data_IF_994489790624
#
_entry.id   IF_994489790624
#
_cell.length_a   1.000
_cell.length_b   1.000
_cell.length_c   1.000
_cell.angle_alpha   90.00
_cell.angle_beta   90.00
_cell.angle_gamma   90.00
#
_symmetry.space_group_name_H-M   'P 1'
#
loop_
_entity.id
_entity.type
_entity.pdbx_description
1 polymer ?
#
# COMPACT_ATOMS: atom_id res chain seq x y z
N UNK A 1 10.35 4.52 -5.38
CA UNK A 1 10.72 5.41 -5.33
C UNK A 1 9.33 6.03 -6.82
N UNK A 2 8.28 5.78 -6.16
CA UNK A 2 7.26 6.53 -6.76
C UNK A 2 7.53 7.79 -7.71
N UNK A 3 7.64 8.50 -6.69
CA UNK A 3 8.34 10.00 -7.13
C UNK A 3 9.18 10.58 -8.43
N UNK A 4 9.84 9.26 -8.29
CA UNK A 4 11.44 9.50 -8.89
C UNK A 4 11.20 9.01 -10.12
N UNK A 5 10.12 7.82 -10.48
CA UNK A 5 9.97 7.42 -11.69
C UNK A 5 8.58 8.88 -12.20
N UNK A 6 7.44 9.41 -11.39
CA UNK A 6 7.19 10.32 -11.46
C UNK A 6 7.85 11.40 -12.24
N UNK A 7 8.93 11.83 -11.85
CA UNK A 7 9.85 13.28 -12.35
C UNK A 7 10.37 12.56 -13.34
N UNK A 8 10.71 11.61 -13.79
CA UNK A 8 10.96 11.06 -15.11
C UNK A 8 10.18 11.41 -16.41
N UNK A 9 8.81 10.67 -15.93
CA UNK A 9 7.52 10.78 -17.26
C UNK A 9 7.38 12.06 -17.06
N UNK A 10 7.49 13.27 -16.36
CA UNK A 10 7.09 14.56 -16.11
C UNK A 10 7.96 15.07 -17.13
N UNK A 11 8.93 14.93 -17.14
CA UNK A 11 10.77 15.54 -17.16
C UNK A 11 10.45 14.99 -19.12
N UNK A 12 9.99 13.55 -19.33
CA UNK A 12 10.18 13.45 -20.80
C UNK A 12 8.76 14.22 -21.41
N UNK A 13 7.84 14.48 -20.79
CA UNK A 13 6.73 15.25 -21.53
C UNK A 13 6.89 16.18 -21.36
N UNK A 14 7.58 16.99 -20.43
CA UNK A 14 7.93 18.82 -20.40
C UNK A 14 9.07 18.74 -21.63
N UNK A 15 9.88 17.90 -21.92
CA UNK A 15 10.81 17.78 -22.70
C UNK A 15 10.34 17.84 -24.88
N UNK A 16 9.47 16.71 -24.48
CA UNK A 16 9.10 16.52 -25.82
C UNK A 16 8.23 17.94 -26.25
N UNK A 17 6.82 18.29 -25.43
CA UNK A 17 5.99 19.41 -25.47
C UNK A 17 7.58 20.84 -25.61
N UNK A 18 8.01 21.17 -24.93
CA UNK A 18 9.64 22.16 -25.32
C UNK A 18 9.90 22.36 -26.77
N UNK A 19 10.51 21.17 -27.14
CA UNK A 19 10.95 20.78 -28.13
C UNK A 19 10.17 20.92 -29.29
N UNK A 20 8.98 20.76 -29.87
CA UNK A 20 7.65 20.82 -30.07
C UNK A 20 7.37 21.95 -30.25
N UNK A 21 7.59 23.26 -28.86
CA UNK A 21 7.44 24.43 -29.05
C UNK A 21 8.28 25.55 -29.61
N UNK A 22 9.60 25.04 -29.59
CA UNK A 22 10.91 26.16 -30.01
C UNK A 22 10.42 25.19 -31.62
N UNK A 23 10.80 24.23 -31.69
CA UNK A 23 10.36 23.94 -33.54
C UNK A 23 9.58 24.67 -34.23
N UNK A 24 8.23 25.04 -33.17
CA UNK A 24 6.94 25.35 -34.41
C UNK A 24 7.62 27.32 -34.08
N UNK A 25 7.88 27.96 -33.42
CA UNK A 25 8.39 29.33 -32.94
C UNK A 25 9.67 29.64 -33.22
N UNK A 26 10.44 29.02 -33.80
CA UNK A 26 11.46 29.33 -34.04
C UNK A 26 12.61 29.90 -33.14
N UNK A 27 12.24 29.73 -31.54
CA UNK A 27 12.82 30.20 -30.13
C UNK A 27 13.45 28.67 -29.09
N UNK A 28 13.94 29.44 -28.39
CA UNK A 28 15.32 28.62 -27.30
C UNK A 28 14.65 28.79 -26.10
N UNK A 29 13.84 29.39 -25.68
CA UNK A 29 13.02 30.07 -24.34
C UNK A 29 13.32 28.65 -23.15
N UNK A 30 13.77 27.47 -23.19
CA UNK A 30 13.93 27.04 -22.18
C UNK A 30 14.77 25.74 -22.38
N UNK A 31 15.70 25.68 -21.21
CA UNK A 31 16.58 24.93 -21.67
C UNK A 31 16.22 23.40 -20.75
N UNK A 32 16.98 21.98 -21.44
CA UNK A 32 17.20 20.92 -20.86
C UNK A 32 17.20 20.48 -19.22
N UNK A 33 18.16 21.69 -18.50
CA UNK A 33 18.15 21.45 -16.86
C UNK A 33 17.06 22.67 -16.16
N UNK A 34 16.15 23.56 -16.82
CA UNK A 34 15.28 23.99 -16.79
C UNK A 34 14.11 22.84 -16.59
N UNK A 35 13.91 21.97 -17.76
CA UNK A 35 12.89 21.68 -17.43
C UNK A 35 12.51 20.43 -16.29
N UNK A 36 14.47 19.66 -16.07
CA UNK A 36 14.32 18.75 -15.01
C UNK A 36 13.82 19.42 -13.97
N UNK A 37 14.15 20.77 -13.08
CA UNK A 37 13.65 21.52 -12.46
C UNK A 37 12.42 21.87 -12.25
N UNK A 38 11.91 21.98 -13.68
CA UNK A 38 10.61 22.17 -13.82
C UNK A 38 9.65 20.64 -12.99
N UNK A 39 10.53 19.56 -13.54
CA UNK A 39 9.77 17.96 -13.41
C UNK A 39 9.72 17.97 -12.17
N UNK A 40 10.69 18.21 -11.19
CA UNK A 40 11.24 17.77 -9.86
C UNK A 40 10.09 18.84 -9.33
N UNK A 41 9.81 20.44 -9.30
CA UNK A 41 8.44 21.45 -8.89
C UNK A 41 7.52 20.74 -8.99
N UNK A 42 6.98 20.38 -10.20
CA UNK A 42 5.61 19.71 -10.47
C UNK A 42 5.44 18.69 -9.37
N UNK A 43 6.56 17.43 -9.91
CA UNK A 43 6.33 16.53 -8.65
C UNK A 43 5.73 16.62 -7.44
N UNK A 44 6.89 17.45 -6.76
CA UNK A 44 7.00 17.79 -5.05
C UNK A 44 5.68 18.72 -4.72
N UNK A 45 4.93 19.42 -5.42
CA UNK A 45 3.65 20.64 -5.54
C UNK A 45 2.78 19.81 -5.48
N UNK A 46 2.69 19.27 -7.02
CA UNK A 46 1.29 18.29 -7.12
C UNK A 46 0.81 16.99 -6.65
N UNK A 47 2.24 16.26 -6.44
CA UNK A 47 2.28 15.08 -6.24
C UNK A 47 2.14 15.61 -4.43
N UNK A 48 2.75 16.00 -3.72
CA UNK A 48 3.09 15.94 -2.91
C UNK A 48 1.34 16.47 -1.70
N UNK A 49 1.05 17.50 -2.43
CA UNK A 49 -0.61 17.95 -2.11
C UNK A 49 -1.43 16.95 -2.53
N UNK A 50 -1.49 16.23 -3.68
CA UNK A 50 -2.38 15.56 -3.74
C UNK A 50 -2.53 14.23 -2.87
N UNK A 51 -1.02 13.67 -2.32
CA UNK A 51 -0.50 12.71 -1.17
C UNK A 51 -1.67 13.57 0.08
N UNK A 52 -0.97 14.94 0.44
CA UNK A 52 -1.35 15.60 1.72
C UNK A 52 -3.51 15.02 1.44
N UNK A 53 -3.43 15.81 0.25
CA UNK A 53 -5.13 15.99 0.59
C UNK A 53 -6.11 14.68 0.85
N UNK A 54 -5.14 14.07 -0.18
CA UNK A 54 -6.05 12.11 -0.04
C UNK A 54 -5.86 11.37 1.56
N UNK A 55 -4.63 11.71 2.11
CA UNK A 55 -4.53 11.17 3.64
C UNK A 55 -5.25 11.96 4.43
N UNK A 56 -5.27 13.14 4.29
CA UNK A 56 -5.74 14.05 5.48
C UNK A 56 -7.62 13.65 5.24
N UNK A 57 -7.85 13.64 3.85
CA UNK A 57 -9.21 13.62 3.76
C UNK A 57 -9.74 12.07 3.81
N UNK A 58 -9.12 11.23 4.08
CA UNK A 58 -9.31 10.12 4.02
C UNK A 58 -9.53 10.04 5.67
N UNK A 59 -8.20 10.03 6.68
CA UNK A 59 -8.22 10.42 8.02
C UNK A 59 -9.65 11.14 8.03
N UNK A 60 -10.07 11.98 7.97
CA UNK A 60 -11.04 12.50 8.33
C UNK A 60 -12.53 12.46 8.12
N UNK A 61 -12.13 11.30 6.98
CA UNK A 61 -13.96 10.88 6.82
C UNK A 61 -13.57 9.19 7.08
N UNK A 62 -12.87 8.49 7.22
CA UNK A 62 -13.13 7.32 8.16
C UNK A 62 -12.06 6.68 8.97
N UNK A 63 -11.58 7.60 9.84
CA UNK A 63 -10.92 7.56 10.94
C UNK A 63 -11.44 7.04 12.18
N UNK A 64 -12.42 7.10 12.21
CA UNK A 64 -13.16 6.00 13.24
C UNK A 64 -13.40 4.77 12.91
N UNK A 65 -13.52 4.44 11.73
CA UNK A 65 -13.96 3.16 10.49
C UNK A 65 -12.68 2.18 11.52
N UNK A 66 -12.89 1.19 11.89
CA UNK A 66 -11.64 0.18 11.96
C UNK A 66 -10.88 -0.84 10.87
N UNK A 67 -11.86 -0.84 9.93
CA UNK A 67 -11.31 -1.27 8.87
C UNK A 67 -10.65 -0.30 8.34
N UNK A 68 -10.43 1.26 8.18
CA UNK A 68 -9.63 1.92 7.83
C UNK A 68 -7.93 2.11 8.26
N UNK A 69 -8.37 2.06 9.88
CA UNK A 69 -7.15 1.85 11.15
C UNK A 69 -6.54 0.71 10.92
N UNK A 70 -6.94 -0.60 10.65
CA UNK A 70 -6.50 -1.59 10.11
C UNK A 70 -5.66 -1.46 8.51
N UNK A 71 -6.28 -1.05 7.52
CA UNK A 71 -5.48 -0.97 6.61
C UNK A 71 -4.21 0.21 6.69
N UNK A 72 -4.44 1.07 7.54
CA UNK A 72 -3.51 2.14 7.72
C UNK A 72 -2.00 1.45 8.66
N UNK A 73 -2.51 0.61 10.05
CA UNK A 73 -1.91 -0.10 10.29
C UNK A 73 -0.75 -0.92 9.59
N UNK A 74 -1.07 -1.77 8.62
CA UNK A 74 -0.96 -2.32 7.61
C UNK A 74 0.18 -2.05 7.13
N UNK A 75 0.26 -0.38 6.72
CA UNK A 75 1.29 0.30 5.66
C UNK A 75 0.45 1.07 4.84
N UNK A 76 -0.68 0.60 4.40
CA UNK A 76 -1.53 1.16 3.02
C UNK A 76 -1.82 2.44 3.16
N UNK A 77 -1.10 2.91 2.10
CA UNK A 77 -1.44 4.55 2.20
C UNK A 77 -2.91 5.01 0.40
N UNK A 78 -3.70 5.52 1.09
CA UNK A 78 -4.61 5.46 0.20
C UNK A 78 -3.77 6.52 -1.04
N UNK A 79 -3.27 7.42 -1.09
CA UNK A 79 -2.83 7.91 -2.33
C UNK A 79 -1.64 6.98 -3.22
N UNK A 80 -0.82 6.44 -2.67
CA UNK A 80 -0.17 5.67 -3.43
C UNK A 80 -1.17 4.29 -3.76
N UNK A 81 -2.01 3.67 -3.56
CA UNK A 81 -2.56 2.41 -3.75
C UNK A 81 -3.53 2.96 -5.22
N UNK A 82 -4.02 4.09 -5.08
CA UNK A 82 -4.81 4.79 -5.85
C UNK A 82 -4.70 5.18 -7.50
N UNK A 83 -2.92 4.95 -7.46
CA UNK A 83 -2.29 5.39 -8.52
C UNK A 83 -1.95 4.04 -9.59
N UNK A 84 -2.17 4.61 -10.50
CA UNK A 84 -1.87 3.54 -11.97
C UNK A 84 -0.73 3.01 -11.83
N UNK A 85 -1.23 1.67 -12.11
CA UNK A 85 0.03 0.12 -12.22
C UNK A 85 1.44 0.80 -12.90
N UNK A 86 1.44 2.25 -13.66
CA UNK A 86 2.91 2.84 -14.45
C UNK A 86 3.31 3.01 -13.35
N UNK A 87 2.89 3.80 -12.22
CA UNK A 87 3.27 4.92 -10.84
C UNK A 87 3.76 3.45 -10.05
N UNK A 88 2.73 3.07 -9.50
CA UNK A 88 2.95 2.15 -7.86
C UNK A 88 3.08 0.45 -9.09
N UNK A 89 4.07 -0.10 -8.34
CA UNK A 89 4.42 -1.75 -9.34
C UNK A 89 4.41 -2.39 -8.40
N UNK A 90 3.99 -1.75 -7.57
CA UNK A 90 3.20 -3.07 -6.36
C UNK A 90 2.22 -4.05 -6.41
N UNK A 91 2.22 -5.45 -5.94
CA UNK A 91 1.34 -6.05 -6.43
C UNK A 91 0.15 -5.89 -5.24
N UNK A 92 -1.07 -6.46 -5.57
CA UNK A 92 -2.41 -5.71 -4.60
C UNK A 92 -2.50 -6.30 -3.05
N UNK A 93 -1.24 -7.46 -3.18
CA UNK A 93 -0.64 -7.89 -1.43
C UNK A 93 0.04 -6.89 -1.45
N UNK A 94 1.48 -6.54 -1.95
CA UNK A 94 1.55 -5.41 -0.81
C UNK A 94 0.94 -4.21 -1.29
N UNK A 95 -0.04 -3.46 -1.63
CA UNK A 95 -1.12 -2.79 -1.57
C UNK A 95 -1.61 -2.78 -0.23
N UNK A 96 -2.32 -4.09 -0.10
CA UNK A 96 -3.51 -3.94 1.00
C UNK A 96 -3.30 -5.13 2.05
N UNK A 97 -1.61 -5.32 2.41
CA UNK A 97 -0.60 -5.73 3.39
C UNK A 97 0.53 -4.98 4.00
N UNK A 98 0.94 -3.97 3.12
CA UNK A 98 2.37 -2.82 3.06
C UNK A 98 3.73 -4.60 3.37
N UNK A 99 3.11 -5.54 2.94
CA UNK A 99 3.95 -6.64 3.08
C UNK A 99 4.31 -7.66 1.59
N UNK A 100 5.50 -8.06 1.55
CA UNK A 100 5.76 -8.84 0.34
C UNK A 100 5.74 -10.17 1.03
N UNK A 101 4.86 -10.83 -0.10
CA UNK A 101 5.40 -12.82 0.38
C UNK A 101 6.27 -13.44 0.32
N UNK A 102 6.30 -13.86 1.78
CA UNK A 102 7.74 -14.67 1.93
C UNK A 102 7.74 -15.49 0.29
N UNK A 103 9.12 -15.56 -0.07
CA UNK A 103 9.81 -16.16 -1.55
C UNK A 103 10.14 -17.55 -1.11
N UNK A 104 9.18 -18.75 -1.29
CA UNK A 104 9.38 -20.32 -0.53
C UNK A 104 9.21 -20.78 -1.32
N UNK A 105 9.77 -21.88 -1.50
CA UNK A 105 9.67 -23.40 -2.48
C UNK A 105 8.32 -24.22 -2.53
N UNK A 106 7.08 -23.47 -1.40
CA UNK A 106 5.91 -23.80 -1.09
C UNK A 106 5.19 -22.83 -1.73
N UNK A 107 4.40 -23.14 -2.66
CA UNK A 107 3.62 -22.29 -3.46
C UNK A 107 1.91 -23.45 -2.38
N UNK A 108 1.69 -21.36 -1.90
CA UNK A 108 0.05 -21.89 -1.05
C UNK A 108 -0.93 -21.78 -2.10
N UNK A 109 -2.16 -22.87 -2.20
CA UNK A 109 -3.19 -22.81 -2.73
C UNK A 109 -3.42 -21.13 -2.66
N UNK A 110 -4.20 -21.42 -4.38
CA UNK A 110 -4.78 -19.97 -5.02
C UNK A 110 -6.19 -19.85 -3.98
N UNK A 111 -6.86 -20.61 -3.85
CA UNK A 111 -7.75 -20.42 -2.73
C UNK A 111 -7.69 -20.00 -1.32
N UNK A 112 -6.78 -20.07 -1.20
CA UNK A 112 -5.91 -19.01 0.00
C UNK A 112 -6.31 -17.54 -0.16
N UNK A 113 -7.29 -17.00 0.48
CA UNK A 113 -7.23 -15.20 0.28
C UNK A 113 -6.43 -14.60 1.28
N UNK A 114 -6.48 -15.19 2.47
CA UNK A 114 -5.84 -14.44 3.89
C UNK A 114 -4.42 -14.31 3.80
N UNK A 115 -4.09 -13.52 4.86
CA UNK A 115 -2.36 -13.32 4.72
C UNK A 115 -1.50 -13.49 5.98
N UNK A 116 -0.85 -14.28 6.35
CA UNK A 116 -0.06 -13.94 7.78
C UNK A 116 -0.02 -12.74 8.30
N UNK A 117 -0.10 -11.88 9.68
CA UNK A 117 0.26 -11.01 10.10
C UNK A 117 1.50 -10.33 10.46
N UNK A 118 2.49 -11.40 10.57
CA UNK A 118 3.61 -11.50 11.01
C UNK A 118 4.75 -11.21 10.06
N UNK A 119 4.45 -12.19 8.87
CA UNK A 119 5.12 -12.73 7.62
C UNK A 119 4.57 -12.13 6.09
N UNK A 120 3.00 -12.44 6.20
CA UNK A 120 2.48 -12.19 5.24
C UNK A 120 2.20 -13.20 4.31
N UNK A 121 2.36 -14.65 4.52
CA UNK A 121 2.49 -15.67 4.00
C UNK A 121 1.05 -15.86 3.27
N UNK A 122 -0.01 -16.60 2.53
CA UNK A 122 -1.16 -16.92 2.35
C UNK A 122 -1.25 -18.03 3.00
N UNK A 123 -2.47 -17.65 3.91
CA UNK A 123 -2.95 -18.76 4.87
C UNK A 123 -4.87 -19.07 4.84
N UNK A 124 -5.07 -20.18 5.08
CA UNK A 124 -6.07 -20.58 4.88
C UNK A 124 -7.52 -20.04 5.50
N UNK A 125 -7.05 -19.30 7.13
CA UNK A 125 -8.06 -18.56 7.77
C UNK A 125 -6.83 -16.95 8.48
N UNK A 126 -7.46 -15.75 8.62
CA UNK A 126 -6.55 -14.86 9.32
C UNK A 126 -5.95 -15.34 10.85
N UNK A 127 -6.98 -16.19 11.48
CA UNK A 127 -6.28 -16.18 12.62
C UNK A 127 -6.43 -17.68 12.57
N UNK A 128 -4.78 -18.46 12.09
CA UNK A 128 -4.58 -20.00 12.17
C UNK A 128 -2.99 -20.22 12.11
N UNK A 129 -2.54 -21.57 12.31
CA UNK A 129 -0.82 -21.71 12.13
C UNK A 129 -0.55 -21.31 10.55
N UNK A 130 0.53 -20.34 10.84
CA UNK A 130 0.98 -20.20 9.52
C UNK A 130 2.13 -21.47 9.19
N UNK A 131 2.09 -21.24 7.98
CA UNK A 131 3.00 -22.68 7.45
C UNK A 131 4.63 -21.90 7.30
N UNK A 132 4.68 -20.50 6.93
CA UNK A 132 5.94 -20.14 6.76
C UNK A 132 6.84 -19.41 7.54
N UNK A 133 5.70 -19.09 9.16
CA UNK A 133 6.63 -18.54 10.57
C UNK A 133 5.83 -18.99 11.36
N UNK A 134 6.46 -18.76 12.90
CA UNK A 134 5.65 -19.28 14.10
C UNK A 134 4.08 -18.70 14.32
N UNK A 135 3.79 -18.30 13.97
CA UNK A 135 2.26 -17.97 14.43
C UNK A 135 1.17 -18.67 14.57
N UNK A 136 0.87 -18.40 15.47
CA UNK A 136 -0.82 -19.82 15.76
C UNK A 136 0.12 -20.65 16.31
N UNK A 137 1.45 -21.21 16.54
CA UNK A 137 1.77 -22.22 16.44
C UNK A 137 1.40 -22.47 18.22
N UNK A 138 1.20 -22.08 19.33
CA UNK A 138 1.08 -21.23 20.46
C UNK A 138 -0.04 -21.07 20.76
N UNK A 139 -1.15 -20.92 19.84
CA UNK A 139 -2.71 -20.74 19.51
C UNK A 139 -2.44 -18.97 19.78
N UNK A 140 -1.07 -18.01 19.52
CA UNK A 140 -1.43 -17.40 20.29
C UNK A 140 -1.58 -15.39 19.03
N UNK A 141 -2.53 -15.30 18.94
CA UNK A 141 -3.60 -14.37 18.01
C UNK A 141 -2.83 -13.18 17.97
N UNK A 142 -1.50 -12.69 19.40
CA UNK A 142 -1.38 -11.07 19.56
C UNK A 142 -0.71 -10.48 17.93
N UNK A 143 -0.39 -11.11 17.21
CA UNK A 143 0.15 -10.26 15.61
C UNK A 143 -1.22 -10.30 14.84
N UNK A 144 -2.15 -10.99 15.36
CA UNK A 144 -3.62 -10.54 14.52
C UNK A 144 -4.37 -9.44 15.11
N UNK A 145 -4.27 -9.12 16.16
CA UNK A 145 -4.90 -7.85 17.54
C UNK A 145 -3.96 -7.07 17.16
N UNK A 146 -2.41 -7.05 17.27
CA UNK A 146 -2.09 -5.76 17.09
C UNK A 146 -2.29 -5.12 15.95
N UNK A 147 -2.42 -5.84 14.14
CA UNK A 147 -2.65 -5.36 12.69
C UNK A 147 -3.81 -5.00 12.67
N UNK A 148 -4.90 -5.88 12.88
CA UNK A 148 -6.37 -5.71 12.46
C UNK A 148 -6.86 -5.14 14.07
N UNK A 149 -6.83 -5.00 14.94
CA UNK A 149 -7.80 -4.70 16.30
C UNK A 149 -8.47 -5.80 16.46
N UNK A 150 -8.87 -5.56 17.26
CA UNK A 150 -10.35 -5.98 18.06
C UNK A 150 -11.61 -6.46 16.98
N UNK A 151 -11.16 -6.60 15.31
CA UNK A 151 -12.15 -6.46 14.31
C UNK A 151 -12.53 -7.87 14.34
N UNK A 152 -13.23 -8.76 13.97
CA UNK A 152 -13.85 -10.38 13.97
C UNK A 152 -13.69 -10.27 12.42
N UNK A 153 -12.88 -11.67 12.59
CA UNK A 153 -13.11 -11.89 10.65
C UNK A 153 -13.98 -12.72 10.40
N UNK A 154 -15.24 -12.50 9.15
CA UNK A 154 -16.48 -13.36 8.62
C UNK A 154 -15.97 -14.19 8.59
N UNK A 155 -15.15 -15.15 8.64
CA UNK A 155 -15.05 -16.85 8.46
C UNK A 155 -14.73 -17.24 9.80
N UNK A 156 -14.61 -16.54 10.99
CA UNK A 156 -14.48 -16.99 12.17
C UNK A 156 -16.00 -17.04 12.82
N UNK A 157 -16.93 -18.01 13.79
CA UNK A 157 -17.45 -18.34 14.06
C UNK A 157 -17.62 -17.31 15.62
N UNK A 158 -18.87 -16.49 15.74
CA UNK A 158 -19.04 -15.92 16.84
C UNK A 158 -18.30 -16.28 18.19
N UNK A 159 -18.80 -17.82 18.64
CA UNK A 159 -18.17 -18.55 19.67
C UNK A 159 -16.70 -18.80 19.79
N UNK A 160 -16.20 -18.84 18.19
CA UNK A 160 -14.35 -18.85 18.21
C UNK A 160 -14.06 -17.73 18.27
N UNK A 161 -14.74 -16.85 18.23
CA UNK A 161 -14.07 -15.39 18.23
C UNK A 161 -14.06 -14.89 19.64
N UNK A 162 -15.55 -15.31 20.44
CA UNK A 162 -15.27 -14.80 22.19
C UNK A 162 -14.26 -15.68 22.41
N UNK A 163 -13.85 -16.95 22.11
CA UNK A 163 -12.73 -17.81 23.04
C UNK A 163 -11.39 -17.44 22.76
N UNK A 164 -11.01 -16.74 21.35
CA UNK A 164 -9.77 -16.18 20.88
C UNK A 164 -9.68 -14.79 21.61
N UNK A 165 -10.51 -14.30 21.81
CA UNK A 165 -10.41 -12.82 22.64
C UNK A 165 -10.55 -13.27 23.79
N UNK A 166 -10.93 -13.84 24.46
CA UNK A 166 -10.69 -14.42 25.80
C UNK A 166 -9.62 -14.81 25.82
N UNK A 167 -8.48 -15.83 24.86
CA UNK A 167 -7.51 -15.92 25.65
C UNK A 167 -6.36 -14.70 25.18
N UNK A 168 -6.79 -13.88 24.39
CA UNK A 168 -5.81 -12.28 24.03
C UNK A 168 -5.66 -11.65 25.41
N UNK A 169 -7.31 -11.36 25.92
CA UNK A 169 -7.14 -10.55 27.30
C UNK A 169 -6.98 -10.97 28.64
N UNK A 170 -6.10 -12.52 28.17
CA UNK A 170 -5.45 -12.92 29.21
C UNK A 170 -3.81 -12.42 29.54
#
# INVERSE_FOLDING_TARGET
>A
MIFGRSIVIVFVIYMTMEWAWNTATGTSFWKPWEMAISAVLSVAFFGGLAWLITNVGMGLLFGGNPEYRAYRSTGGDPFFDSLPRIFNRDSQTVCASGMDEPQTDFDPPASWKFRCPRCNARVQHRIDVCWSCPYGQDSDSTAYFGRYGNVKPPEISDADWAEIKRRHDV
#
